data_IF_854350518259
#
_entry.id   IF_854350518259
#
_cell.length_a   1.000
_cell.length_b   1.000
_cell.length_c   1.000
_cell.angle_alpha   90.00
_cell.angle_beta   90.00
_cell.angle_gamma   90.00
#
_symmetry.space_group_name_H-M   'P 1'
#
loop_
_entity.id
_entity.type
_entity.pdbx_description
1 polymer ?
#
# COMPACT_ATOMS: atom_id res chain seq x y z
N UNK A 1 2.98 -22.12 22.23
CA UNK A 1 2.23 -21.32 20.97
C UNK A 1 1.94 -19.64 21.06
N UNK A 2 2.47 -19.01 20.98
CA UNK A 2 1.47 -17.81 20.76
C UNK A 2 0.55 -17.56 19.43
N UNK A 3 -0.35 -18.01 19.45
CA UNK A 3 -1.78 -17.58 18.54
C UNK A 3 -1.53 -16.11 18.30
N UNK A 4 -0.65 -15.76 17.47
CA UNK A 4 -0.80 -14.43 16.75
C UNK A 4 -2.09 -14.10 15.93
N UNK A 5 -2.76 -13.67 16.93
CA UNK A 5 -4.07 -12.42 16.55
C UNK A 5 -4.29 -12.24 14.96
N UNK A 6 -4.27 -12.83 14.27
CA UNK A 6 -4.22 -12.66 12.80
C UNK A 6 -5.27 -11.12 12.52
N UNK A 7 -4.90 -9.97 12.32
CA UNK A 7 -5.98 -8.78 12.26
C UNK A 7 -6.40 -9.03 11.67
N UNK A 8 -7.79 -8.86 11.81
CA UNK A 8 -9.04 -8.95 10.48
C UNK A 8 -8.89 -8.04 9.53
N UNK A 9 -8.31 -6.76 9.79
CA UNK A 9 -8.19 -5.73 9.38
C UNK A 9 -8.26 -5.80 8.00
N UNK A 10 -9.15 -5.25 6.83
CA UNK A 10 -8.35 -5.49 5.82
C UNK A 10 -7.99 -4.59 5.10
N UNK A 11 -6.84 -3.70 5.53
CA UNK A 11 -5.72 -2.76 5.31
C UNK A 11 -4.84 -2.88 6.20
N UNK A 12 -3.73 -3.61 6.18
CA UNK A 12 -1.99 -3.32 6.33
C UNK A 12 -1.48 -2.67 5.71
N UNK A 13 -0.64 -2.12 6.27
CA UNK A 13 0.82 -1.49 6.06
C UNK A 13 1.66 -1.22 7.15
N UNK A 14 2.93 -1.35 6.56
CA UNK A 14 4.36 -1.56 7.08
C UNK A 14 5.68 -1.71 6.47
N UNK A 15 6.51 -2.10 6.97
CA UNK A 15 8.03 -2.26 6.52
C UNK A 15 8.88 -3.32 6.78
N UNK A 16 10.01 -3.43 7.64
CA UNK A 16 10.03 -4.59 8.55
C UNK A 16 9.67 -5.75 8.93
N UNK A 17 8.24 -5.53 9.70
CA UNK A 17 7.26 -6.71 9.92
C UNK A 17 6.74 -7.67 8.62
N UNK A 18 6.80 -7.05 7.33
CA UNK A 18 6.44 -7.30 6.19
C UNK A 18 7.41 -8.61 5.42
N UNK A 19 9.00 -8.70 5.91
CA UNK A 19 10.00 -9.39 5.55
C UNK A 19 9.78 -10.96 6.21
N UNK A 20 9.84 -11.94 4.70
CA UNK A 20 9.55 -13.14 5.22
C UNK A 20 7.56 -13.41 5.34
N UNK A 21 7.04 -12.62 5.73
CA UNK A 21 5.34 -13.06 5.56
C UNK A 21 4.89 -11.87 4.67
N UNK A 22 5.02 -11.33 4.27
CA UNK A 22 4.65 -10.38 2.91
C UNK A 22 5.36 -10.69 1.76
N UNK A 23 6.46 -10.72 1.91
CA UNK A 23 7.62 -10.44 0.69
C UNK A 23 8.89 -10.91 1.38
N UNK A 24 9.55 -11.97 0.05
CA UNK A 24 10.75 -12.37 0.33
C UNK A 24 11.91 -11.46 0.59
N UNK A 25 13.41 -12.13 0.77
CA UNK A 25 14.80 -11.45 0.62
C UNK A 25 15.10 -11.08 -0.23
N UNK A 26 14.44 -11.87 -1.81
CA UNK A 26 14.39 -11.23 -3.00
C UNK A 26 13.39 -10.15 -3.35
N UNK A 27 13.03 -9.87 -2.73
CA UNK A 27 11.47 -9.46 -3.05
C UNK A 27 10.43 -9.54 -2.98
N UNK A 28 10.24 -10.65 -3.60
CA UNK A 28 9.08 -11.39 -4.29
C UNK A 28 7.93 -11.51 -3.52
N UNK A 29 6.80 -11.54 -3.53
CA UNK A 29 5.51 -11.72 -3.14
C UNK A 29 5.49 -13.42 -2.00
N UNK A 30 5.48 -12.97 -1.00
CA UNK A 30 5.24 -14.23 0.03
C UNK A 30 3.54 -14.86 0.14
N UNK A 31 3.15 -15.73 -1.16
CA UNK A 31 1.90 -16.41 -1.35
C UNK A 31 1.50 -16.91 0.07
N UNK A 32 0.55 -16.74 0.12
CA UNK A 32 -0.17 -17.76 1.05
C UNK A 32 -0.96 -19.05 0.51
N UNK A 33 -1.49 -19.91 0.94
CA UNK A 33 -1.88 -20.95 0.90
C UNK A 33 -2.95 -20.78 -0.27
N UNK A 34 -3.46 -21.51 -1.28
CA UNK A 34 -4.56 -21.09 -2.46
C UNK A 34 -4.09 -19.91 -3.29
N UNK A 35 -2.92 -18.81 -2.71
CA UNK A 35 -2.85 -17.96 -3.24
C UNK A 35 -2.34 -17.87 -4.38
N UNK A 36 -3.11 -17.34 -5.78
CA UNK A 36 -2.57 -17.22 -6.98
C UNK A 36 -1.83 -15.81 -7.28
N UNK A 37 -1.09 -15.39 -7.81
CA UNK A 37 -0.81 -13.89 -8.82
C UNK A 37 -1.58 -14.03 -9.78
N UNK A 38 -2.84 -13.32 -10.17
CA UNK A 38 -3.49 -13.15 -11.20
C UNK A 38 -2.33 -12.17 -12.44
N UNK A 39 -1.62 -11.15 -11.52
CA UNK A 39 -1.51 -9.76 -12.37
C UNK A 39 0.14 -9.38 -11.46
N UNK A 40 1.64 -9.03 -11.94
CA UNK A 40 2.04 -7.97 -11.45
C UNK A 40 2.34 -6.97 -12.48
N UNK A 41 2.54 -5.45 -11.87
CA UNK A 41 2.27 -4.75 -12.66
C UNK A 41 3.41 -3.24 -11.97
N UNK A 42 4.49 -3.01 -12.20
CA UNK A 42 5.24 -2.03 -11.54
C UNK A 42 4.84 -0.35 -11.79
N UNK A 43 5.23 0.38 -11.12
CA UNK A 43 5.15 1.76 -11.40
C UNK A 43 3.42 2.38 -10.71
N UNK A 44 3.10 1.68 -9.40
CA UNK A 44 1.96 1.68 -8.83
C UNK A 44 1.93 2.36 -7.50
N UNK A 45 0.90 3.35 -7.43
CA UNK A 45 0.63 3.89 -6.24
C UNK A 45 -0.16 3.55 -5.06
N UNK A 46 -0.06 3.74 -3.99
CA UNK A 46 -1.41 3.37 -3.03
C UNK A 46 -1.35 4.47 -2.17
N UNK A 47 -2.41 5.01 -1.95
CA UNK A 47 -2.65 6.01 -0.86
C UNK A 47 -4.07 5.47 -0.05
N UNK A 48 -3.59 5.45 1.33
CA UNK A 48 -4.37 4.70 2.33
C UNK A 48 -5.02 5.47 3.52
N UNK A 49 -5.92 6.29 3.83
CA UNK A 49 -6.19 7.21 4.81
C UNK A 49 -7.58 6.40 5.64
N UNK A 50 -7.99 6.37 6.40
CA UNK A 50 -8.91 5.97 7.81
C UNK A 50 -9.23 7.16 8.99
N UNK A 51 -10.63 7.66 8.65
CA UNK A 51 -11.49 7.35 7.85
C UNK A 51 -11.75 8.63 6.61
N UNK A 52 -12.27 8.02 6.06
CA UNK A 52 -12.39 9.43 4.65
C UNK A 52 -13.65 10.35 5.05
N UNK A 53 -14.26 10.06 6.07
CA UNK A 53 -15.23 11.34 6.85
C UNK A 53 -15.32 11.53 8.23
N UNK A 54 -14.00 12.20 8.86
CA UNK A 54 -13.69 12.99 10.12
C UNK A 54 -12.85 14.10 10.57
N UNK A 55 -13.48 14.89 11.22
CA UNK A 55 -12.00 15.84 11.60
C UNK A 55 -10.76 15.18 11.87
N UNK A 56 -10.00 14.86 11.06
CA UNK A 56 -8.12 14.33 11.24
C UNK A 56 -8.14 12.90 10.75
N UNK A 57 -8.17 12.69 9.80
CA UNK A 57 -8.12 11.55 8.81
C UNK A 57 -6.98 10.86 9.00
N UNK A 58 -6.30 10.22 9.83
CA UNK A 58 -5.16 8.93 9.92
C UNK A 58 -4.96 8.60 8.59
N UNK A 59 -3.48 9.23 8.34
CA UNK A 59 -2.93 8.41 6.93
C UNK A 59 -2.66 6.87 7.55
N UNK A 60 -2.69 5.89 6.86
CA UNK A 60 -2.24 4.36 6.86
C UNK A 60 -1.50 4.15 6.18
N UNK A 61 -1.20 4.55 4.72
CA UNK A 61 0.27 4.78 3.96
C UNK A 61 0.16 5.29 3.01
N UNK A 62 0.87 6.54 3.16
CA UNK A 62 1.02 7.43 2.30
C UNK A 62 1.66 7.49 0.25
N UNK A 63 0.70 7.45 -0.01
CA UNK A 63 1.10 7.20 -1.56
C UNK A 63 1.94 8.01 -2.67
N UNK A 64 3.25 8.20 -2.92
CA UNK A 64 4.40 8.88 -3.40
C UNK A 64 3.71 10.42 -4.10
N UNK A 65 2.59 10.24 -5.06
CA UNK A 65 1.70 11.21 -6.34
C UNK A 65 2.84 11.38 -6.86
N UNK A 66 3.78 10.85 -7.11
CA UNK A 66 5.08 10.82 -8.47
C UNK A 66 5.53 9.47 -8.62
N UNK A 67 6.85 9.44 -9.96
CA UNK A 67 7.22 7.80 -10.15
C UNK A 67 7.88 7.15 -8.78
N UNK A 68 6.99 6.22 -8.56
CA UNK A 68 7.66 5.92 -7.37
C UNK A 68 8.08 3.99 -8.12
N UNK A 69 9.26 3.34 -7.59
CA UNK A 69 10.42 2.30 -7.51
C UNK A 69 9.31 1.24 -6.91
N UNK A 70 7.82 0.89 -7.94
CA UNK A 70 6.84 0.03 -6.89
C UNK A 70 6.37 -1.00 -7.86
N UNK A 71 6.41 -2.04 -7.00
CA UNK A 71 5.50 -3.44 -7.80
C UNK A 71 4.42 -3.78 -7.03
N UNK A 72 3.13 -3.53 -7.72
CA UNK A 72 1.51 -3.96 -7.52
C UNK A 72 1.59 -5.83 -8.08
N UNK A 73 1.20 -6.26 -6.92
CA UNK A 73 0.82 -8.17 -7.51
C UNK A 73 -0.63 -7.97 -6.66
N UNK A 74 -1.45 -8.02 -7.35
CA UNK A 74 -2.72 -8.66 -7.69
C UNK A 74 -2.59 -10.05 -7.73
N UNK A 75 -3.89 -10.84 -6.86
CA UNK A 75 -3.52 -12.21 -6.33
C UNK A 75 -5.29 -12.40 -6.55
N UNK A 76 -5.90 -13.89 -5.91
CA UNK A 76 -7.20 -13.49 -6.25
C UNK A 76 -7.64 -14.07 -4.75
N UNK A 77 -6.59 -13.39 -3.85
CA UNK A 77 -7.45 -13.31 -1.98
C UNK A 77 -6.73 -11.68 -1.63
N UNK A 78 -6.42 -11.34 -2.07
CA UNK A 78 -5.52 -9.45 -1.63
C UNK A 78 -4.97 -9.23 -2.60
N UNK A 79 -4.29 -8.08 -2.28
CA UNK A 79 -3.55 -6.92 -3.15
C UNK A 79 -2.55 -6.41 -2.93
N UNK A 80 -1.41 -6.63 -3.02
CA UNK A 80 -0.14 -6.19 -2.59
C UNK A 80 0.68 -4.96 -3.27
N UNK A 81 0.78 -4.03 -2.85
CA UNK A 81 1.89 -2.84 -3.02
C UNK A 81 2.90 -3.15 -2.30
N UNK A 82 4.25 -3.44 -3.33
CA UNK A 82 5.87 -3.12 -2.49
C UNK A 82 6.56 -2.09 -3.10
N UNK A 83 7.21 -1.49 -2.12
CA UNK A 83 7.93 -0.36 -3.00
C UNK A 83 9.13 -0.64 -1.86
N UNK A 84 10.41 0.15 -2.63
CA UNK A 84 11.38 0.88 -1.85
C UNK A 84 11.24 1.78 -0.98
N UNK A 85 12.05 1.71 0.21
CA UNK A 85 12.52 3.30 0.92
C UNK A 85 12.34 4.27 0.07
N UNK A 86 11.87 4.89 -0.15
CA UNK A 86 12.60 6.53 -0.31
C UNK A 86 12.97 7.64 1.00
N UNK A 87 14.10 7.22 0.88
CA UNK A 87 14.92 8.56 2.30
C UNK A 87 14.35 9.91 2.13
N UNK A 88 14.25 10.58 1.21
CA UNK A 88 13.65 11.73 0.89
C UNK A 88 12.70 12.67 1.55
N UNK A 89 11.34 11.25 1.19
CA UNK A 89 10.39 11.55 1.18
C UNK A 89 9.46 11.34 2.42
N UNK A 90 10.01 10.22 3.24
CA UNK A 90 10.03 10.29 4.74
C UNK A 90 11.07 11.17 5.39
N UNK A 91 12.05 11.91 4.95
CA UNK A 91 12.87 13.01 5.57
C UNK A 91 12.25 14.27 5.80
N UNK A 92 11.23 14.19 4.32
CA UNK A 92 11.04 15.86 4.09
C UNK A 92 9.64 16.40 4.86
N UNK A 93 9.40 15.61 5.84
CA UNK A 93 8.37 16.00 6.77
C UNK A 93 9.08 16.54 8.30
N UNK A 94 10.30 16.37 8.19
CA UNK A 94 11.08 16.09 9.40
C UNK A 94 12.25 17.72 9.11
N UNK A 95 12.11 17.89 7.85
CA UNK A 95 13.33 19.13 7.33
C UNK A 95 13.17 19.83 8.42
N UNK A 96 12.17 20.74 8.80
CA UNK A 96 12.27 21.93 10.02
C UNK A 96 13.73 22.41 10.48
N UNK A 97 13.67 23.41 10.90
CA UNK A 97 15.17 23.92 11.47
C UNK A 97 15.23 23.28 13.36
N UNK A 98 14.07 23.39 13.69
CA UNK A 98 13.78 22.47 15.36
C UNK A 98 13.73 20.86 14.72
N UNK A 99 13.90 20.39 13.53
CA UNK A 99 13.93 18.74 13.02
C UNK A 99 14.55 17.95 12.93
N UNK A 100 15.73 19.23 12.61
CA UNK A 100 17.19 18.36 12.34
C UNK A 100 17.58 17.31 12.55
N UNK A 101 17.37 17.23 14.08
CA UNK A 101 18.42 15.84 15.02
C UNK A 101 17.67 14.75 14.61
N UNK A 102 16.15 15.01 15.08
CA UNK A 102 15.05 14.01 14.41
C UNK A 102 15.45 13.33 12.89
N UNK A 103 15.41 14.41 11.99
CA UNK A 103 15.67 13.92 10.55
C UNK A 103 16.93 13.00 10.47
N UNK A 104 17.78 12.86 11.55
CA UNK A 104 19.18 12.80 11.21
C UNK A 104 19.22 10.83 11.50
N UNK A 105 18.70 11.09 13.22
CA UNK A 105 18.06 9.76 13.23
C UNK A 105 16.78 8.83 12.66
N UNK A 106 16.28 9.46 12.02
CA UNK A 106 15.40 8.85 10.93
C UNK A 106 16.01 8.23 9.85
N UNK A 107 17.26 9.28 9.18
CA UNK A 107 17.62 9.09 8.25
C UNK A 107 18.43 7.78 8.55
N UNK A 108 19.61 7.53 9.08
CA UNK A 108 20.49 6.31 9.64
C UNK A 108 19.71 5.23 9.51
N UNK A 109 17.92 5.05 10.27
CA UNK A 109 17.46 4.19 10.77
C UNK A 109 17.20 3.58 9.36
N UNK A 110 16.44 4.38 8.30
CA UNK A 110 15.95 4.53 6.93
C UNK A 110 16.90 3.57 6.02
N UNK A 111 18.15 4.07 6.55
CA UNK A 111 19.40 3.54 5.53
C UNK A 111 19.65 2.71 6.04
N UNK A 112 19.61 1.92 7.54
CA UNK A 112 19.80 0.33 7.21
C UNK A 112 19.00 -0.38 6.98
N UNK A 113 17.57 0.09 7.48
CA UNK A 113 16.48 -0.78 6.48
C UNK A 113 16.45 -0.97 5.31
N UNK A 114 16.80 -0.12 4.45
CA UNK A 114 17.16 0.04 3.18
C UNK A 114 18.54 -1.09 2.54
N UNK A 115 19.45 -1.27 2.87
CA UNK A 115 20.51 -1.88 3.24
C UNK A 115 19.90 -2.96 3.66
N UNK A 116 19.37 -3.43 4.45
CA UNK A 116 19.09 -5.13 5.06
C UNK A 116 17.42 -5.42 4.14
N UNK A 117 17.54 -4.60 3.09
CA UNK A 117 16.73 -5.09 1.93
C UNK A 117 15.02 -4.90 2.31
N UNK A 118 14.84 -4.47 3.36
CA UNK A 118 13.70 -3.52 3.53
C UNK A 118 12.74 -3.06 2.78
N UNK A 119 11.45 -3.26 2.17
CA UNK A 119 10.49 -2.89 1.46
C UNK A 119 9.12 -2.00 2.34
N UNK A 120 8.53 -1.34 1.95
CA UNK A 120 7.46 -0.55 2.42
C UNK A 120 6.07 -1.40 1.68
N UNK A 121 5.54 -1.95 1.99
CA UNK A 121 4.25 -2.45 1.68
C UNK A 121 2.84 -2.28 2.11
N UNK A 122 1.77 -2.24 1.14
CA UNK A 122 0.54 -2.22 1.57
C UNK A 122 -0.14 -3.16 1.35
N UNK A 123 -0.72 -3.73 2.32
CA UNK A 123 -1.97 -5.42 1.58
C UNK A 123 -3.06 -4.69 2.02
N UNK A 124 -4.03 -5.36 1.20
CA UNK A 124 -5.17 -4.92 0.69
C UNK A 124 -6.14 -6.10 0.65
N UNK A 125 -6.68 -6.64 1.46
CA UNK A 125 -7.76 -7.90 1.20
C UNK A 125 -9.34 -7.28 0.95
N UNK A 126 -9.28 -7.22 -0.50
CA UNK A 126 -10.77 -6.82 -0.82
C UNK A 126 -11.99 -7.57 -0.55
N UNK A 127 -11.83 -8.34 -0.13
CA UNK A 127 -13.53 -9.51 0.62
C UNK A 127 -13.70 -8.85 1.54
N UNK A 128 -12.98 -8.44 2.49
CA UNK A 128 -13.43 -7.46 3.94
C UNK A 128 -13.93 -6.21 3.84
N UNK A 129 -13.98 -5.76 2.62
CA UNK A 129 -14.61 -4.65 2.09
C UNK A 129 -16.03 -4.73 1.40
N UNK A 130 -16.73 -3.81 1.48
CA UNK A 130 -18.01 -2.88 1.20
C UNK A 130 -17.57 -2.09 0.44
N UNK A 131 -17.65 -2.23 -0.90
CA UNK A 131 -17.68 -0.59 -1.22
C UNK A 131 -18.77 0.32 -1.68
N UNK A 132 -18.58 1.24 -0.51
CA UNK A 132 -19.41 2.76 -0.87
C UNK A 132 -19.72 3.63 -2.20
N UNK A 133 -18.13 3.71 -2.11
CA UNK A 133 -18.13 4.86 -3.88
C UNK A 133 -17.06 4.00 -4.28
N UNK A 134 -16.72 3.81 -5.80
CA UNK A 134 -15.24 3.91 -6.75
C UNK A 134 -15.32 4.68 -7.35
N UNK A 135 -14.73 5.62 -7.69
CA UNK A 135 -14.47 6.47 -8.88
C UNK A 135 -13.33 6.01 -9.98
N UNK A 136 -13.28 5.67 -11.08
CA UNK A 136 -12.21 5.14 -11.74
C UNK A 136 -11.89 6.44 -12.86
N UNK A 137 -11.27 6.81 -14.01
CA UNK A 137 -10.56 7.69 -13.90
C UNK A 137 -8.94 6.77 -15.60
N UNK A 138 -9.36 6.84 -16.91
CA UNK A 138 -8.30 6.06 -17.45
C UNK A 138 -8.68 6.75 -18.54
N UNK A 139 -8.28 8.31 -18.99
CA UNK A 139 -8.04 8.65 -20.14
C UNK A 139 -6.57 9.25 -20.12
N UNK A 140 -5.78 9.59 -19.10
CA UNK A 140 -4.27 10.42 -19.47
C UNK A 140 -3.29 9.46 -18.44
N UNK A 141 -4.23 8.83 -17.41
CA UNK A 141 -3.53 8.54 -16.12
C UNK A 141 -4.41 6.84 -15.80
N UNK A 142 -4.04 6.13 -15.12
CA UNK A 142 -5.04 4.84 -14.61
C UNK A 142 -5.09 5.30 -13.60
N UNK A 143 -6.48 5.30 -13.03
CA UNK A 143 -7.10 5.66 -11.39
C UNK A 143 -7.95 5.10 -11.39
N UNK A 144 -7.80 4.86 -9.67
CA UNK A 144 -8.93 4.35 -9.48
C UNK A 144 -8.86 5.04 -7.48
N UNK A 145 -10.30 5.30 -7.27
CA UNK A 145 -10.12 5.82 -5.87
C UNK A 145 -11.77 5.02 -5.19
N UNK A 146 -11.26 4.73 -4.13
CA UNK A 146 -12.33 3.39 -3.42
C UNK A 146 -13.08 3.89 -2.18
N UNK A 147 -14.28 3.98 -1.67
CA UNK A 147 -14.39 4.16 -0.23
C UNK A 147 -15.04 2.72 0.21
N UNK A 148 -14.53 2.38 0.93
CA UNK A 148 -14.22 1.37 1.36
C UNK A 148 -15.36 1.20 2.86
N UNK A 149 -16.02 0.27 3.07
CA UNK A 149 -16.49 0.10 4.69
C UNK A 149 -15.61 -1.67 5.14
N UNK A 150 -15.17 -1.39 6.11
CA UNK A 150 -14.41 -2.97 6.60
C UNK A 150 -15.88 -4.17 7.07
N UNK A 151 -15.39 -5.11 7.42
CA UNK A 151 -16.34 -5.73 8.11
C UNK A 151 -16.53 -5.34 9.52
N UNK A 152 -16.19 -4.70 10.15
CA UNK A 152 -15.61 -3.82 11.23
C UNK A 152 -16.34 -2.54 11.14
N UNK A 153 -16.95 -2.17 10.04
CA UNK A 153 -17.62 -0.86 9.86
C UNK A 153 -16.52 0.09 9.84
N UNK A 154 -15.38 0.21 9.76
CA UNK A 154 -14.23 1.15 9.76
C UNK A 154 -14.12 1.19 8.38
N UNK A 155 -14.14 2.99 7.72
CA UNK A 155 -13.92 3.44 6.95
C UNK A 155 -12.67 3.42 6.59
N UNK A 156 -12.42 3.03 4.98
CA UNK A 156 -11.17 3.50 4.11
C UNK A 156 -11.34 4.26 2.75
N UNK A 157 -10.51 5.28 2.57
CA UNK A 157 -10.66 5.68 1.70
C UNK A 157 -8.93 5.35 0.88
N UNK A 158 -9.06 4.45 -0.11
CA UNK A 158 -7.90 4.06 -1.11
C UNK A 158 -7.69 4.30 -2.30
N UNK A 159 -6.59 4.86 -2.40
CA UNK A 159 -6.34 4.86 -4.17
C UNK A 159 -5.16 4.44 -4.29
N UNK A 160 -5.68 4.04 -6.05
CA UNK A 160 -4.80 3.54 -6.79
C UNK A 160 -4.70 3.92 -8.05
N UNK A 161 -3.00 4.36 -8.42
CA UNK A 161 -2.55 5.45 -9.26
C UNK A 161 -1.24 4.92 -10.55
N UNK A 162 -1.68 5.09 -11.30
CA UNK A 162 -0.65 4.23 -12.38
C UNK A 162 0.53 5.52 -12.35
N UNK A 163 2.07 5.29 -11.65
CA UNK A 163 2.45 6.60 -11.78
C UNK A 163 2.92 6.89 -12.90
N UNK A 164 3.14 6.47 -13.77
CA UNK A 164 3.80 6.39 -15.69
C UNK A 164 2.77 5.31 -16.51
N UNK A 165 2.14 6.51 -17.57
CA UNK A 165 1.61 6.03 -18.83
C UNK A 165 0.19 5.43 -18.02
N UNK A 166 -0.59 4.66 -18.78
CA UNK A 166 -1.66 3.83 -19.30
C UNK A 166 -1.64 2.68 -18.69
N UNK A 167 -2.40 1.80 -18.30
CA UNK A 167 -2.89 0.86 -17.74
C UNK A 167 -4.06 -0.04 -16.93
N UNK A 168 -4.73 0.41 -18.23
CA UNK A 168 -6.56 -0.05 -18.28
C UNK A 168 -7.10 -1.36 -17.51
N UNK A 169 -6.06 -2.38 -18.17
CA UNK A 169 -6.30 -3.46 -17.73
C UNK A 169 -5.90 -3.97 -16.13
N UNK A 170 -4.79 -3.95 -15.54
CA UNK A 170 -4.44 -3.49 -14.33
C UNK A 170 -5.65 -3.02 -13.67
N UNK A 171 -6.16 -1.71 -14.04
CA UNK A 171 -7.24 -1.20 -13.33
C UNK A 171 -8.25 -1.95 -13.17
N UNK A 172 -8.94 -2.68 -14.53
CA UNK A 172 -9.93 -3.41 -14.33
C UNK A 172 -9.87 -4.66 -13.58
N UNK A 173 -8.72 -5.46 -13.54
CA UNK A 173 -8.32 -6.26 -12.61
C UNK A 173 -8.59 -6.45 -11.16
N UNK A 174 -8.22 -4.28 -10.41
CA UNK A 174 -8.17 -4.53 -9.28
C UNK A 174 -9.39 -3.92 -9.11
N UNK A 175 -10.53 -3.33 -10.15
CA UNK A 175 -11.81 -2.88 -9.67
C UNK A 175 -12.45 -4.77 -9.69
N UNK A 176 -12.23 -5.42 -10.15
CA UNK A 176 -12.99 -6.96 -10.74
C UNK A 176 -12.99 -7.53 -8.68
N UNK A 177 -11.73 -7.19 -8.43
CA UNK A 177 -11.33 -7.82 -6.95
C UNK A 177 -12.42 -7.06 -5.84
N UNK A 178 -13.32 -5.65 -5.81
CA UNK A 178 -13.84 -5.26 -4.85
C UNK A 178 -15.88 -5.38 -5.49
N UNK A 179 -15.47 -6.26 -6.59
CA UNK A 179 -17.53 -6.57 -6.87
C UNK A 179 -17.80 -7.28 -6.29
N UNK A 180 -17.43 -7.70 -5.38
CA UNK A 180 -18.13 -9.33 -4.65
C UNK A 180 -19.17 -9.11 -3.53
#
# INVERSE_FOLDING_TARGET
METTTYSSAGVRAGDSEGLGRVYAESGDIVLIPDEEVLKTSPGWDIDVTSPWRKILPKLIFAGFSGKASSELYITNQRIVLLREIDLWRELREELSPLGIPSAAAKELHLRRLKSAGVRQFCEIKPRNFRVVRMKRLDRRWSWLDLRLLDVDNTRYEITFAKTEGLDPETLTLIQAQFQH
#
